data_IF_877231317771
#
_entry.id   IF_877231317771
#
_cell.length_a   1.000
_cell.length_b   1.000
_cell.length_c   1.000
_cell.angle_alpha   90.00
_cell.angle_beta   90.00
_cell.angle_gamma   90.00
#
_symmetry.space_group_name_H-M   'P 1'
#
loop_
_entity.id
_entity.type
_entity.pdbx_description
1 polymer ?
#
# COMPACT_ATOMS: atom_id res chain seq x y z
N UNK A 1 -19.84 1.11 11.22
CA UNK A 1 -20.16 0.07 11.00
C UNK A 1 -21.34 -0.69 9.88
N UNK A 2 -20.16 -1.16 8.95
CA UNK A 2 -21.24 -1.51 7.85
C UNK A 2 -20.94 -3.68 8.04
N UNK A 3 -21.89 -4.20 8.52
CA UNK A 3 -22.14 -5.53 8.54
C UNK A 3 -21.78 -5.83 6.89
N UNK A 4 -20.76 -5.80 6.62
CA UNK A 4 -20.40 -6.56 5.40
C UNK A 4 -20.18 -8.03 5.24
N UNK A 5 -21.34 -8.94 5.36
CA UNK A 5 -20.99 -10.39 5.08
C UNK A 5 -20.99 -10.98 3.98
N UNK A 6 -21.18 -10.37 3.08
CA UNK A 6 -20.32 -10.77 1.48
C UNK A 6 -18.91 -10.58 1.25
N UNK A 7 -18.03 -11.22 1.00
CA UNK A 7 -17.17 -11.56 0.74
C UNK A 7 -17.03 -11.81 -0.86
N UNK A 8 -15.96 -10.54 -1.14
CA UNK A 8 -16.02 -10.40 -2.76
C UNK A 8 -15.04 -11.33 -3.34
N UNK A 9 -15.60 -12.39 -3.92
CA UNK A 9 -14.73 -13.57 -4.78
C UNK A 9 -13.48 -12.35 -5.55
N UNK A 10 -12.75 -13.03 -5.06
CA UNK A 10 -11.11 -11.65 -5.73
C UNK A 10 -11.19 -12.52 -7.47
N UNK A 11 -11.41 -11.55 -8.10
CA UNK A 11 -11.10 -12.22 -9.64
C UNK A 11 -10.08 -10.84 -10.66
N UNK A 12 -9.82 -9.66 -9.91
CA UNK A 12 -8.89 -8.68 -10.05
C UNK A 12 -7.91 -8.48 -9.08
N UNK A 13 -6.93 -8.25 -9.49
CA UNK A 13 -5.99 -7.86 -8.11
C UNK A 13 -4.82 -7.11 -9.19
N UNK A 14 -4.17 -6.22 -8.51
CA UNK A 14 -3.17 -5.06 -8.68
C UNK A 14 -1.86 -6.06 -8.02
N UNK A 15 -0.68 -5.81 -8.48
CA UNK A 15 0.20 -6.20 -7.72
C UNK A 15 1.28 -5.38 -7.98
N UNK A 16 2.13 -4.43 -6.92
CA UNK A 16 2.32 -3.41 -6.49
C UNK A 16 4.24 -3.65 -6.12
N UNK A 17 4.94 -3.89 -6.49
CA UNK A 17 6.58 -4.26 -6.43
C UNK A 17 7.34 -3.10 -6.74
N UNK A 18 8.22 -3.25 -5.18
CA UNK A 18 9.46 -2.14 -4.92
C UNK A 18 10.46 -2.27 -5.98
N UNK A 19 10.37 -1.48 -7.25
CA UNK A 19 11.17 -1.82 -8.38
C UNK A 19 12.76 -1.76 -7.95
N UNK A 20 12.86 -0.88 -6.78
CA UNK A 20 14.68 -1.03 -6.32
C UNK A 20 15.08 -2.09 -5.29
N UNK A 21 13.88 -3.36 -5.39
CA UNK A 21 14.16 -4.31 -5.11
C UNK A 21 13.89 -5.33 -5.78
N UNK A 22 15.09 -6.16 -6.31
CA UNK A 22 15.01 -7.45 -7.12
C UNK A 22 14.18 -8.65 -6.75
N UNK A 23 14.68 -8.37 -5.92
CA UNK A 23 13.59 -9.59 -5.00
C UNK A 23 11.70 -9.79 -5.15
N UNK A 24 11.56 -8.46 -5.17
CA UNK A 24 10.29 -7.90 -5.10
C UNK A 24 9.64 -8.05 -6.49
N UNK A 25 10.76 -7.50 -7.68
CA UNK A 25 10.22 -8.00 -9.08
C UNK A 25 10.06 -9.69 -9.36
N UNK A 26 11.06 -10.28 -8.55
CA UNK A 26 10.81 -12.40 -9.12
C UNK A 26 9.83 -12.33 -8.63
N UNK A 27 9.58 -11.91 -7.49
CA UNK A 27 7.90 -12.18 -6.29
C UNK A 27 6.92 -11.82 -7.43
N UNK A 28 6.61 -10.42 -7.82
CA UNK A 28 5.64 -9.96 -8.62
C UNK A 28 5.79 -11.05 -9.78
N UNK A 29 6.43 -10.84 -10.21
CA UNK A 29 6.98 -11.82 -12.06
C UNK A 29 6.04 -13.23 -11.77
N UNK A 30 6.83 -14.26 -10.30
CA UNK A 30 6.10 -15.31 -9.87
C UNK A 30 4.55 -15.30 -10.11
N UNK A 31 3.93 -14.12 -9.19
CA UNK A 31 3.01 -14.33 -8.59
C UNK A 31 1.99 -13.86 -9.61
N UNK A 32 2.45 -12.85 -10.96
CA UNK A 32 1.16 -12.75 -11.94
C UNK A 32 0.83 -14.29 -12.86
N UNK A 33 2.20 -14.97 -12.95
CA UNK A 33 2.01 -15.99 -13.51
C UNK A 33 0.84 -17.27 -12.71
N UNK A 34 1.23 -17.21 -11.96
CA UNK A 34 0.24 -17.87 -10.62
C UNK A 34 -1.13 -17.37 -10.65
N UNK A 35 -1.28 -16.12 -10.69
CA UNK A 35 -2.36 -15.74 -10.32
C UNK A 35 -3.13 -15.98 -12.33
N UNK A 36 -2.28 -15.46 -13.08
CA UNK A 36 -2.87 -16.04 -14.27
C UNK A 36 -3.54 -17.56 -14.60
N UNK A 37 -2.79 -18.17 -13.87
CA UNK A 37 -2.80 -20.15 -14.53
C UNK A 37 -3.95 -20.56 -13.79
N UNK A 38 -4.54 -19.67 -12.19
CA UNK A 38 -6.00 -19.99 -11.46
C UNK A 38 -7.20 -18.68 -12.46
N UNK A 39 -6.72 -18.14 -13.46
CA UNK A 39 -8.06 -17.44 -14.53
C UNK A 39 -7.93 -16.14 -13.35
N UNK A 40 -7.31 -15.57 -12.68
CA UNK A 40 -7.66 -14.34 -11.98
C UNK A 40 -7.06 -13.40 -13.14
N UNK A 41 -7.44 -11.98 -13.08
CA UNK A 41 -7.27 -11.10 -13.93
C UNK A 41 -6.02 -10.50 -12.88
N UNK A 42 -4.77 -10.01 -13.00
CA UNK A 42 -3.95 -9.37 -12.79
C UNK A 42 -3.47 -8.40 -13.39
N UNK A 43 -2.58 -7.07 -12.55
CA UNK A 43 -1.98 -6.42 -13.22
C UNK A 43 -0.65 -6.02 -12.04
N UNK A 44 0.07 -5.91 -12.77
CA UNK A 44 1.12 -5.10 -12.36
C UNK A 44 1.82 -3.69 -13.14
N UNK A 45 1.81 -2.84 -12.83
CA UNK A 45 2.21 -1.58 -13.21
C UNK A 45 3.39 -0.83 -13.11
N UNK A 46 4.41 -0.92 -14.09
CA UNK A 46 5.56 -0.30 -13.98
C UNK A 46 5.71 1.12 -13.06
N UNK A 47 6.50 0.76 -11.81
CA UNK A 47 6.66 1.77 -11.36
C UNK A 47 8.05 2.03 -11.00
N UNK A 48 8.67 1.85 -11.88
CA UNK A 48 10.35 2.33 -12.05
C UNK A 48 10.31 4.07 -11.74
N UNK A 49 11.48 4.31 -10.70
CA UNK A 49 11.34 5.40 -10.48
C UNK A 49 10.54 6.21 -9.42
N UNK A 50 9.38 5.86 -9.10
CA UNK A 50 8.25 6.19 -8.42
C UNK A 50 9.00 6.00 -6.74
N UNK A 51 9.66 4.91 -6.63
CA UNK A 51 10.00 4.55 -5.25
C UNK A 51 11.18 5.63 -4.85
N UNK A 52 12.21 6.47 -5.95
CA UNK A 52 12.88 6.83 -5.34
C UNK A 52 12.22 8.63 -5.33
N UNK A 53 11.63 9.23 -5.85
CA UNK A 53 10.62 10.15 -5.88
C UNK A 53 9.13 10.05 -5.96
N UNK A 54 8.50 9.84 -4.53
CA UNK A 54 7.27 9.35 -4.20
C UNK A 54 6.60 11.04 -4.26
N UNK A 55 7.09 12.09 -4.06
CA UNK A 55 6.49 13.17 -4.55
C UNK A 55 6.30 13.69 -5.96
N UNK A 56 6.46 13.16 -6.80
CA UNK A 56 6.60 13.37 -8.10
C UNK A 56 5.19 12.47 -8.07
N UNK A 57 3.94 13.08 -9.05
CA UNK A 57 2.31 12.75 -9.11
C UNK A 57 2.41 11.94 -10.37
N UNK A 58 3.16 11.27 -11.06
CA UNK A 58 2.80 10.11 -12.18
C UNK A 58 2.82 8.45 -11.44
N UNK A 59 3.92 8.30 -10.29
CA UNK A 59 3.39 6.99 -10.03
C UNK A 59 2.13 7.21 -9.11
N UNK A 60 1.53 7.93 -8.43
CA UNK A 60 0.40 8.43 -7.69
C UNK A 60 -0.61 7.87 -8.71
N UNK A 61 -0.60 8.73 -10.29
CA UNK A 61 -1.93 8.20 -11.10
C UNK A 61 -1.73 6.62 -11.77
N UNK A 62 -0.90 6.06 -12.03
CA UNK A 62 -0.48 5.03 -12.01
C UNK A 62 -1.16 4.15 -11.15
N UNK A 63 -0.64 3.98 -10.22
CA UNK A 63 -1.40 2.74 -9.20
C UNK A 63 -2.73 3.59 -8.83
N UNK A 64 -3.42 4.36 -9.03
CA UNK A 64 -4.58 4.88 -8.66
C UNK A 64 -5.63 4.05 -10.30
N UNK A 65 -4.70 4.18 -11.40
CA UNK A 65 -5.57 4.29 -12.54
C UNK A 65 -5.49 2.04 -12.63
N UNK A 66 -4.64 2.20 -12.23
CA UNK A 66 -4.32 0.61 -11.97
C UNK A 66 -4.94 -0.30 -11.31
N UNK A 67 -5.47 0.16 -9.78
CA UNK A 67 -6.13 -0.50 -8.88
C UNK A 67 -7.41 -0.23 -9.12
N UNK A 68 -8.13 0.59 -9.75
CA UNK A 68 -9.30 1.17 -9.27
C UNK A 68 -10.90 -0.25 -9.24
N UNK A 69 -10.57 -0.85 -9.98
CA UNK A 69 -11.06 -2.32 -10.26
C UNK A 69 -10.89 -3.56 -9.60
N UNK A 70 -9.69 -3.26 -9.02
CA UNK A 70 -8.91 -4.43 -8.26
C UNK A 70 -10.12 -4.57 -7.09
N UNK A 71 -10.24 -6.21 -6.72
CA UNK A 71 -10.83 -6.59 -5.42
C UNK A 71 -9.92 -6.52 -4.41
N UNK A 72 -8.40 -6.64 -4.39
CA UNK A 72 -7.22 -6.60 -3.55
C UNK A 72 -6.34 -6.13 -4.24
N UNK A 73 -5.24 -5.24 -3.81
CA UNK A 73 -4.07 -4.89 -3.94
C UNK A 73 -2.87 -6.15 -2.86
N UNK A 74 -2.30 -6.72 -3.52
CA UNK A 74 -0.77 -6.78 -3.09
C UNK A 74 0.47 -6.28 -3.15
N UNK A 75 0.94 -5.57 -2.22
CA UNK A 75 2.15 -5.05 -2.08
C UNK A 75 3.41 -6.01 -1.55
N UNK A 76 4.63 -5.81 -2.66
CA UNK A 76 5.58 -6.70 -2.76
C UNK A 76 6.52 -5.67 -2.05
N UNK A 77 6.99 -5.98 -0.96
CA UNK A 77 8.00 -4.58 -0.29
C UNK A 77 8.14 -4.90 1.29
N UNK A 78 8.32 -3.76 1.53
CA UNK A 78 8.69 -3.15 3.21
C UNK A 78 7.39 -2.23 3.62
N UNK A 79 8.10 -2.00 4.86
CA UNK A 79 7.29 -0.46 5.09
C UNK A 79 6.88 0.48 4.28
N UNK A 80 8.53 0.96 3.79
CA UNK A 80 8.30 2.08 2.93
C UNK A 80 7.47 2.07 2.21
N UNK A 81 7.43 0.97 1.32
CA UNK A 81 6.77 0.58 0.37
C UNK A 81 4.80 0.52 0.48
N UNK A 82 4.48 0.14 1.56
CA UNK A 82 3.34 -0.15 2.20
C UNK A 82 2.88 1.64 2.09
N UNK A 83 3.81 2.64 2.87
CA UNK A 83 3.55 3.66 3.11
C UNK A 83 3.01 4.71 2.02
N UNK A 84 4.52 4.30 1.29
CA UNK A 84 4.03 5.00 -0.17
C UNK A 84 2.97 4.48 -1.46
N UNK A 85 2.28 3.09 -1.25
CA UNK A 85 1.50 2.88 -1.49
C UNK A 85 -0.22 3.48 -1.25
N UNK A 86 -0.25 3.28 0.02
CA UNK A 86 -1.07 3.63 0.99
C UNK A 86 -1.48 5.07 0.61
N UNK A 87 -0.55 5.91 0.47
CA UNK A 87 -0.78 7.07 0.44
C UNK A 87 -1.16 7.54 -0.91
N UNK A 88 -1.19 6.57 -2.15
CA UNK A 88 -2.09 6.67 -3.55
C UNK A 88 -3.04 6.29 -3.85
N UNK A 89 -3.41 5.47 -2.47
CA UNK A 89 -4.76 4.90 -2.93
C UNK A 89 -5.78 4.74 -1.99
N UNK A 90 -5.60 5.62 -0.66
CA UNK A 90 -6.43 5.51 0.07
C UNK A 90 -7.70 6.05 0.16
N UNK A 91 -8.01 6.84 -1.04
CA UNK A 91 -9.21 7.34 -1.12
C UNK A 91 -9.92 6.09 -2.20
N UNK A 92 -9.63 4.91 -2.24
CA UNK A 92 -10.39 3.92 -2.92
C UNK A 92 -11.04 2.74 -2.43
N UNK A 93 -10.57 3.00 -1.11
CA UNK A 93 -10.31 1.90 0.05
C UNK A 93 -10.79 0.40 -0.07
N UNK A 94 -9.56 -0.16 -1.08
CA UNK A 94 -9.23 -1.27 -1.75
C UNK A 94 -8.49 -2.30 -0.98
N UNK A 95 -8.65 -3.46 -0.34
CA UNK A 95 -8.25 -4.02 0.35
C UNK A 95 -6.53 -4.11 0.35
N UNK A 96 -6.00 -4.25 1.29
CA UNK A 96 -4.31 -4.35 0.70
C UNK A 96 -3.99 -5.75 1.50
N UNK A 97 -3.12 -6.62 1.13
CA UNK A 97 -2.31 -7.36 1.17
C UNK A 97 -0.68 -7.30 1.38
N UNK A 98 0.25 -6.59 2.05
CA UNK A 98 1.31 -6.24 2.29
C UNK A 98 1.72 -7.65 2.77
N UNK A 99 3.20 -7.98 2.33
CA UNK A 99 4.02 -9.24 1.87
C UNK A 99 5.63 -8.85 1.91
N UNK A 100 6.16 -8.89 2.86
CA UNK A 100 7.35 -8.61 3.40
C UNK A 100 8.40 -9.69 2.58
N UNK A 101 9.25 -8.58 1.30
CA UNK A 101 10.44 -9.57 1.03
C UNK A 101 11.71 -9.17 1.30
N UNK A 102 11.55 -8.11 1.84
CA UNK A 102 13.14 -8.03 2.84
C UNK A 102 13.72 -8.52 4.37
N UNK A 103 12.38 -8.89 4.53
CA UNK A 103 12.35 -9.66 5.96
C UNK A 103 12.34 -8.79 7.10
N UNK A 104 12.94 -7.66 7.01
CA UNK A 104 12.28 -7.05 8.22
C UNK A 104 11.66 -5.64 7.55
N UNK A 105 10.63 -5.54 8.86
CA UNK A 105 9.35 -4.60 8.86
C UNK A 105 8.32 -4.55 9.94
N UNK A 106 7.51 -4.37 10.52
CA UNK A 106 7.21 -3.62 11.55
C UNK A 106 5.26 -3.78 10.35
N UNK A 107 4.81 -3.10 9.74
CA UNK A 107 3.93 -3.23 9.36
C UNK A 107 3.20 -4.49 8.28
N UNK A 108 3.77 -4.77 7.82
CA UNK A 108 3.75 -6.31 7.12
C UNK A 108 3.68 -7.48 7.77
N UNK A 109 2.51 -7.74 7.95
CA UNK A 109 2.21 -8.98 8.69
C UNK A 109 2.66 -10.29 8.34
N UNK A 110 2.84 -10.27 6.89
CA UNK A 110 2.99 -11.63 5.99
C UNK A 110 4.65 -11.57 5.40
N UNK A 111 5.21 -12.94 5.81
CA UNK A 111 6.64 -12.67 5.44
C UNK A 111 6.96 -13.76 3.63
N UNK A 112 7.62 -13.27 3.02
CA UNK A 112 7.55 -13.80 1.49
C UNK A 112 7.52 -15.57 1.84
N UNK A 113 8.18 -15.56 2.74
CA UNK A 113 8.17 -17.65 2.81
C UNK A 113 6.95 -17.93 3.85
N UNK A 114 5.99 -17.40 3.73
CA UNK A 114 4.48 -17.46 4.22
C UNK A 114 3.17 -17.12 3.42
N UNK A 115 3.97 -16.43 2.23
CA UNK A 115 2.81 -16.43 0.97
C UNK A 115 1.91 -17.32 0.79
N UNK A 116 2.60 -18.83 0.59
CA UNK A 116 1.80 -19.55 -0.44
C UNK A 116 -0.06 -19.61 0.83
N UNK A 117 0.40 -19.59 2.17
CA UNK A 117 -0.75 -19.50 2.73
C UNK A 117 -1.50 -18.21 2.82
N UNK A 118 -1.35 -17.17 2.51
CA UNK A 118 -1.77 -15.82 2.27
C UNK A 118 -2.45 -15.93 1.13
N UNK A 119 -1.59 -16.43 0.37
CA UNK A 119 -2.63 -15.88 -1.54
C UNK A 119 -3.64 -17.02 -1.37
N UNK A 120 -3.43 -18.37 -0.71
CA UNK A 120 -4.58 -19.15 -0.60
C UNK A 120 -6.16 -18.27 0.05
N UNK A 121 -5.89 -17.60 1.30
CA UNK A 121 -6.30 -17.72 2.35
C UNK A 121 -7.50 -16.39 1.21
N UNK A 122 -6.85 -15.42 0.66
CA UNK A 122 -7.01 -14.51 0.01
C UNK A 122 -7.64 -14.82 -1.09
N UNK A 123 -7.44 -16.17 -1.94
CA UNK A 123 -8.08 -16.69 -2.99
C UNK A 123 -9.51 -17.06 -2.63
N UNK A 124 -9.89 -18.14 -1.24
CA UNK A 124 -10.52 -18.97 -0.76
C UNK A 124 -11.64 -17.73 -0.20
N UNK A 125 -11.33 -16.00 0.08
CA UNK A 125 -12.02 -15.13 0.98
C UNK A 125 -11.51 -15.61 2.33
N UNK A 126 -10.66 -16.37 2.87
CA UNK A 126 -10.76 -17.02 4.32
C UNK A 126 -9.93 -15.79 4.91
N UNK A 127 -9.90 -14.27 5.17
CA UNK A 127 -9.20 -13.45 5.57
C UNK A 127 -10.40 -12.60 6.27
N UNK A 128 -10.06 -11.70 7.67
CA UNK A 128 -10.68 -10.54 7.85
C UNK A 128 -10.44 -9.24 7.53
N UNK A 129 -10.81 -8.07 7.79
CA UNK A 129 -10.30 -6.57 7.35
C UNK A 129 -10.10 -6.46 8.50
N UNK A 130 -8.46 -5.47 8.58
CA UNK A 130 -8.52 -4.82 9.78
C UNK A 130 -8.61 -3.55 8.61
N UNK A 131 -8.97 -2.18 9.97
CA UNK A 131 -9.17 -0.87 9.35
C UNK A 131 -8.19 0.07 10.17
N UNK A 132 -7.57 0.69 9.57
CA UNK A 132 -6.21 0.97 9.90
C UNK A 132 -6.36 2.98 10.18
N UNK A 133 -6.43 3.66 10.86
CA UNK A 133 -6.59 5.01 10.75
C UNK A 133 -5.72 5.80 10.46
N UNK A 134 -5.81 6.85 9.41
CA UNK A 134 -5.07 7.81 8.96
C UNK A 134 -5.17 9.01 9.21
N UNK A 135 -3.97 9.78 9.22
CA UNK A 135 -4.20 11.37 9.61
C UNK A 135 -3.93 11.68 7.91
N UNK A 136 -5.19 12.33 8.12
CA UNK A 136 -5.33 13.43 7.08
C UNK A 136 -4.75 14.89 7.41
N UNK A 137 -3.80 15.78 6.41
CA UNK A 137 -3.05 16.70 6.96
C UNK A 137 -3.37 17.94 5.28
N UNK A 138 -3.76 19.08 6.48
CA UNK A 138 -3.47 20.20 5.44
C UNK A 138 -2.68 21.32 5.83
N UNK A 139 -1.67 21.73 5.08
CA UNK A 139 -0.91 22.86 4.83
C UNK A 139 -1.47 24.12 3.40
N UNK A 140 -2.28 24.57 4.36
CA UNK A 140 -2.65 25.38 2.78
C UNK A 140 -3.16 24.94 2.14
N UNK A 141 -2.82 25.09 0.45
CA UNK A 141 -3.34 24.12 -0.48
C UNK A 141 -3.07 22.69 -0.24
N UNK A 142 -2.14 22.03 0.11
CA UNK A 142 -1.25 21.37 0.32
C UNK A 142 -2.07 20.16 1.23
N UNK A 143 -2.32 18.98 0.69
CA UNK A 143 -3.23 18.20 1.13
C UNK A 143 -2.78 16.59 0.99
N UNK A 144 -2.13 15.85 2.25
CA UNK A 144 -1.73 14.79 2.09
C UNK A 144 -2.06 13.95 3.56
N UNK A 145 -2.09 12.56 2.88
CA UNK A 145 -2.20 11.27 4.00
C UNK A 145 -0.89 10.87 4.86
N UNK A 146 -0.95 10.09 6.20
CA UNK A 146 0.15 9.53 6.42
C UNK A 146 -0.89 8.56 7.68
N UNK A 147 -0.04 7.41 7.41
CA UNK A 147 -0.63 5.86 7.63
C UNK A 147 0.22 5.91 9.32
N UNK A 148 1.48 6.57 9.70
CA UNK A 148 2.06 6.25 10.92
C UNK A 148 2.09 7.59 12.18
N UNK A 149 2.82 8.36 11.06
CA UNK A 149 3.43 9.98 11.67
C UNK A 149 3.24 11.25 10.86
N UNK A 150 2.64 12.02 11.36
CA UNK A 150 2.90 13.66 10.87
C UNK A 150 4.34 13.64 11.64
N UNK A 151 5.50 14.15 11.47
CA UNK A 151 6.72 15.16 12.10
C UNK A 151 6.63 16.66 11.76
N UNK A 152 6.94 17.27 12.91
CA UNK A 152 7.26 18.58 12.24
C UNK A 152 8.24 19.12 13.16
N UNK A 153 9.44 19.23 12.38
CA UNK A 153 10.87 19.99 12.66
C UNK A 153 11.37 21.35 12.56
N UNK A 154 12.14 21.84 12.96
CA UNK A 154 12.36 23.13 13.01
C UNK A 154 13.47 23.65 11.44
N UNK A 155 13.87 22.23 10.85
CA UNK A 155 14.56 22.52 9.72
C UNK A 155 16.00 22.81 10.35
N UNK A 156 17.05 23.40 9.27
CA UNK A 156 18.09 23.44 10.01
C UNK A 156 18.45 24.80 10.54
N UNK A 157 17.07 25.29 11.52
CA UNK A 157 17.43 26.12 12.43
C UNK A 157 17.97 25.78 13.55
N UNK A 158 18.40 26.74 14.25
CA UNK A 158 19.14 26.00 15.63
C UNK A 158 18.06 26.94 16.90
N UNK A 159 17.15 27.54 16.40
CA UNK A 159 16.05 28.07 17.28
C UNK A 159 14.93 27.20 17.55
N UNK A 160 14.64 27.54 18.84
CA UNK A 160 13.26 26.44 19.52
C UNK A 160 12.41 27.32 18.57
N UNK A 161 11.41 26.05 18.17
CA UNK A 161 10.20 25.98 17.01
C UNK A 161 9.00 26.01 18.53
N UNK A 162 8.48 26.90 17.94
CA UNK A 162 6.86 27.58 18.82
C UNK A 162 6.18 26.77 17.64
N UNK A 163 5.29 26.14 19.14
CA UNK A 163 4.23 25.32 17.98
C UNK A 163 3.13 25.28 19.94
N UNK A 164 2.05 26.00 18.87
CA UNK A 164 0.84 25.81 19.75
C UNK A 164 -0.42 24.81 18.84
N UNK A 165 -0.99 24.81 19.53
CA UNK A 165 -2.02 23.53 19.64
C UNK A 165 -3.79 24.13 19.44
N UNK A 166 -4.31 24.53 18.58
CA UNK A 166 -5.78 24.36 18.82
C UNK A 166 -6.56 22.83 18.55
N UNK A 167 -7.19 22.63 19.78
CA UNK A 167 -8.10 21.68 19.46
C UNK A 167 -9.36 22.20 18.45
N UNK A 168 -9.36 20.80 17.31
CA UNK A 168 -10.76 21.15 16.70
C UNK A 168 -11.96 21.32 17.79
N UNK A 169 -12.94 21.99 16.86
CA UNK A 169 -14.18 22.48 17.66
C UNK A 169 -14.99 20.75 17.46
#
# INVERSE_FOLDING_TARGET
>A
MIISTHMKHIRKITIIANYRKKKALEAGSSLVNEFRSKGIDVSMPDLTGYFDKPEEDEGYKVIASSSREANALIILGGDGTLLTTVRAIAQYEIPILPINVSGMGFLSEIDYTEKERALEALIKGDYTLERRMLLNVEVGHWKSIYLNELVIHRGLSTQVAHITRSPGI
#
